data_IF_041451236914
#
_entry.id   IF_041451236914
#
_cell.length_a   1.000
_cell.length_b   1.000
_cell.length_c   1.000
_cell.angle_alpha   90.00
_cell.angle_beta   90.00
_cell.angle_gamma   90.00
#
_symmetry.space_group_name_H-M   'P 1'
#
loop_
_entity.id
_entity.type
_entity.pdbx_description
1 polymer ?
#
# COMPACT_ATOMS: atom_id res chain seq x y z
N UNK A 1 12.22 16.91 19.65
CA UNK A 1 12.47 16.02 19.66
C UNK A 1 11.97 14.94 18.84
N UNK A 2 11.95 13.74 17.61
CA UNK A 2 11.01 12.87 17.36
C UNK A 2 11.18 11.98 18.41
N UNK A 3 10.28 10.94 19.45
CA UNK A 3 10.04 10.28 20.31
C UNK A 3 10.57 9.20 19.40
N UNK A 4 11.40 8.14 19.20
CA UNK A 4 11.50 6.82 18.18
C UNK A 4 11.17 5.75 19.07
N UNK A 5 10.16 4.82 18.29
CA UNK A 5 9.55 3.53 18.98
C UNK A 5 8.03 3.63 19.37
N UNK A 6 7.20 4.79 19.66
CA UNK A 6 6.31 5.01 20.06
C UNK A 6 5.14 4.32 19.24
N UNK A 7 5.81 3.72 17.77
CA UNK A 7 4.67 2.88 17.05
C UNK A 7 4.73 1.44 16.93
N UNK A 8 5.06 0.54 16.29
CA UNK A 8 4.32 -0.70 16.20
C UNK A 8 6.00 -1.76 16.32
N UNK A 9 6.89 -0.40 16.35
CA UNK A 9 8.13 -1.05 16.66
C UNK A 9 9.14 -0.32 17.60
N UNK A 10 9.25 -1.47 18.69
CA UNK A 10 9.60 -1.03 19.89
C UNK A 10 11.00 -0.17 19.45
N UNK A 11 11.53 0.85 20.29
CA UNK A 11 12.76 1.35 20.60
C UNK A 11 13.90 0.50 20.87
N UNK A 12 13.72 -0.67 21.47
CA UNK A 12 14.82 -1.13 21.81
C UNK A 12 15.09 -2.29 20.53
N UNK A 13 14.13 -2.45 19.94
CA UNK A 13 13.91 -3.20 18.79
C UNK A 13 14.71 -1.98 17.54
N UNK A 14 14.69 -1.17 17.32
CA UNK A 14 15.17 -0.28 16.53
C UNK A 14 17.60 -0.61 16.79
N UNK A 15 17.76 -1.27 15.86
CA UNK A 15 19.29 -0.89 16.09
C UNK A 15 20.29 0.25 15.44
N UNK A 16 19.81 0.30 14.14
CA UNK A 16 20.08 1.35 13.37
C UNK A 16 19.51 1.77 12.44
N UNK A 17 19.94 3.29 12.25
CA UNK A 17 19.11 4.01 11.44
C UNK A 17 19.88 4.84 10.09
N UNK A 18 19.12 4.74 8.70
CA UNK A 18 19.91 5.55 8.05
C UNK A 18 19.05 7.05 7.10
N UNK A 19 19.53 8.05 7.25
CA UNK A 19 18.50 9.28 6.32
C UNK A 19 18.77 9.33 4.60
N UNK A 20 17.83 9.64 4.48
CA UNK A 20 17.79 10.15 2.99
C UNK A 20 18.24 11.42 2.82
N UNK A 21 19.52 11.05 1.86
CA UNK A 21 20.37 12.11 1.51
C UNK A 21 20.11 13.41 0.70
N UNK A 22 19.67 14.61 1.16
CA UNK A 22 18.92 15.68 0.57
C UNK A 22 17.18 15.61 1.00
N UNK A 23 17.04 15.03 1.85
CA UNK A 23 15.73 14.96 2.19
C UNK A 23 15.75 15.07 3.80
N UNK A 24 15.53 16.04 4.01
CA UNK A 24 15.07 16.97 5.94
C UNK A 24 14.26 15.96 6.50
N UNK A 25 14.69 14.86 7.55
CA UNK A 25 14.10 13.94 8.35
C UNK A 25 13.86 12.45 7.82
N UNK A 26 13.62 12.57 6.45
CA UNK A 26 13.55 11.00 5.90
C UNK A 26 13.93 9.80 6.19
N UNK A 27 13.84 9.01 6.56
CA UNK A 27 14.48 7.89 6.61
C UNK A 27 14.75 7.26 5.37
N UNK A 28 15.67 6.36 4.88
CA UNK A 28 16.30 5.43 3.68
C UNK A 28 16.24 3.97 4.38
N UNK A 29 16.97 3.67 5.62
CA UNK A 29 16.50 2.64 6.17
C UNK A 29 16.16 2.48 7.63
N UNK A 30 15.60 1.44 8.18
CA UNK A 30 15.79 1.04 9.64
C UNK A 30 16.27 -0.22 9.65
N UNK A 31 17.27 -1.01 10.94
CA UNK A 31 17.72 -1.88 11.19
C UNK A 31 16.88 -2.43 12.71
N UNK A 32 16.01 -3.50 12.37
CA UNK A 32 15.14 -4.33 13.40
C UNK A 32 16.13 -5.23 14.01
N UNK A 33 16.08 -5.30 15.31
CA UNK A 33 16.67 -6.50 15.88
C UNK A 33 15.50 -7.71 16.25
N UNK A 34 15.15 -8.72 15.54
CA UNK A 34 14.15 -9.92 15.81
C UNK A 34 14.34 -10.69 17.19
N UNK A 35 13.35 -11.27 17.44
CA UNK A 35 13.26 -12.21 18.43
C UNK A 35 14.22 -13.44 19.05
N UNK A 36 14.34 -13.77 17.84
CA UNK A 36 15.77 -14.63 17.38
C UNK A 36 17.25 -14.54 17.34
N UNK A 37 17.20 -13.35 17.75
CA UNK A 37 18.36 -12.24 17.82
C UNK A 37 19.03 -12.13 16.35
N UNK A 38 18.50 -12.26 15.33
CA UNK A 38 18.76 -11.88 13.86
C UNK A 38 18.15 -10.54 13.40
N UNK A 39 18.99 -9.91 12.56
CA UNK A 39 18.08 -8.81 12.09
C UNK A 39 17.55 -8.22 11.10
N UNK A 40 16.68 -7.59 10.92
CA UNK A 40 16.12 -7.21 9.39
C UNK A 40 15.96 -5.90 9.16
N UNK A 41 16.29 -5.83 7.73
CA UNK A 41 16.09 -3.94 7.46
C UNK A 41 15.07 -3.77 6.46
N UNK A 42 14.36 -2.72 6.78
CA UNK A 42 13.40 -2.22 6.59
C UNK A 42 13.99 -0.90 5.68
N UNK A 43 13.50 -1.06 4.26
CA UNK A 43 14.23 0.44 3.29
C UNK A 43 12.24 0.88 2.52
N UNK A 44 12.90 2.50 2.68
CA UNK A 44 11.88 3.04 2.80
C UNK A 44 11.94 3.80 1.37
N UNK A 45 10.93 3.74 0.73
CA UNK A 45 10.94 4.27 -0.86
C UNK A 45 10.00 4.89 -1.28
N UNK A 46 10.14 5.98 -2.09
CA UNK A 46 9.01 6.64 -2.79
C UNK A 46 9.05 6.23 -4.54
N UNK A 47 7.34 6.19 -4.93
CA UNK A 47 7.26 5.92 -5.97
C UNK A 47 8.01 6.94 -6.95
N UNK A 48 7.68 8.23 -6.34
CA UNK A 48 8.87 9.45 -6.99
C UNK A 48 10.08 9.02 -7.83
N UNK A 49 10.39 8.00 -6.65
CA UNK A 49 12.03 7.67 -7.00
C UNK A 49 12.05 7.08 -8.59
N UNK A 50 11.19 6.40 -8.97
CA UNK A 50 11.18 5.97 -10.13
C UNK A 50 11.51 4.64 -9.82
N UNK A 51 11.45 3.73 -10.99
CA UNK A 51 11.89 2.11 -11.35
C UNK A 51 13.75 2.23 -10.89
N UNK A 52 14.28 2.66 -11.39
CA UNK A 52 15.95 2.38 -11.31
C UNK A 52 16.23 2.41 -9.70
N UNK A 53 15.75 2.86 -8.83
CA UNK A 53 15.75 3.10 -7.03
C UNK A 53 15.56 1.94 -6.56
N UNK A 54 14.28 0.97 -7.50
CA UNK A 54 13.87 -0.18 -6.64
C UNK A 54 14.74 -1.66 -7.33
N UNK A 55 16.25 -1.06 -8.11
CA UNK A 55 16.56 -1.63 -9.09
C UNK A 55 17.45 -2.35 -8.13
N UNK A 56 18.14 -1.96 -7.24
CA UNK A 56 18.94 -2.35 -6.06
C UNK A 56 19.39 -3.07 -5.21
N UNK A 57 18.17 -4.16 -4.91
CA UNK A 57 18.40 -4.93 -3.54
C UNK A 57 17.44 -5.89 -4.11
N UNK A 58 17.69 -7.09 -3.22
CA UNK A 58 16.92 -8.53 -3.46
C UNK A 58 16.21 -8.23 -1.84
N UNK A 59 15.25 -8.91 -1.61
CA UNK A 59 14.21 -8.29 -0.32
C UNK A 59 13.02 -9.70 -0.15
N UNK A 60 12.79 -10.03 0.74
CA UNK A 60 11.69 -11.06 1.19
C UNK A 60 10.41 -10.76 1.20
N UNK A 61 10.46 -9.32 1.03
CA UNK A 61 9.06 -8.90 1.42
C UNK A 61 8.89 -7.32 0.56
N UNK A 62 8.25 -7.03 -0.04
CA UNK A 62 7.38 -4.96 -0.82
C UNK A 62 6.31 -5.06 -0.01
N UNK A 63 5.70 -4.01 0.29
CA UNK A 63 4.61 -3.34 0.64
C UNK A 63 4.90 -1.85 -0.02
N UNK A 64 3.21 -2.17 -0.69
CA UNK A 64 3.22 -1.32 -1.12
C UNK A 64 1.89 -0.37 -0.61
N UNK A 65 2.59 1.12 0.31
CA UNK A 65 1.30 1.64 0.44
C UNK A 65 1.02 2.39 -0.42
N UNK A 66 -0.34 2.29 -0.88
CA UNK A 66 -1.19 3.08 -1.76
C UNK A 66 -0.97 1.84 -3.07
N UNK A 67 -1.49 2.70 -4.18
CA UNK A 67 -1.42 1.86 -5.73
C UNK A 67 -0.15 2.19 -6.30
N UNK A 68 0.72 1.68 -6.32
CA UNK A 68 2.09 1.43 -7.04
C UNK A 68 1.74 2.05 -8.43
N UNK A 69 3.05 2.61 -9.46
CA UNK A 69 2.79 2.80 -10.79
C UNK A 69 3.58 1.55 -11.44
N UNK A 70 2.57 0.89 -12.40
CA UNK A 70 3.14 -0.26 -13.16
C UNK A 70 4.63 -1.13 -13.06
N UNK A 71 5.33 -0.05 -13.28
CA UNK A 71 6.49 -0.43 -13.85
C UNK A 71 7.72 -0.46 -12.07
N UNK A 72 6.83 0.16 -11.52
CA UNK A 72 7.54 0.16 -9.88
C UNK A 72 6.58 -1.46 -9.25
N UNK A 73 5.67 -1.58 -9.36
CA UNK A 73 5.06 -3.02 -8.89
C UNK A 73 5.97 -4.25 -9.63
N UNK A 74 5.84 -4.49 -10.99
CA UNK A 74 6.85 -5.20 -11.91
C UNK A 74 8.11 -5.60 -11.11
N UNK A 75 8.85 -4.20 -10.66
CA UNK A 75 10.21 -4.25 -10.07
C UNK A 75 10.21 -5.11 -8.70
N UNK A 76 9.31 -4.49 -7.76
CA UNK A 76 9.19 -4.88 -6.93
C UNK A 76 8.89 -6.42 -6.67
N UNK A 77 7.81 -7.24 -7.79
CA UNK A 77 7.63 -8.62 -7.51
C UNK A 77 8.92 -9.26 -8.47
N UNK A 78 9.74 -8.74 -8.95
CA UNK A 78 11.27 -8.93 -9.45
C UNK A 78 12.18 -9.00 -8.52
N UNK A 79 12.04 -8.26 -7.14
CA UNK A 79 13.03 -8.01 -6.21
C UNK A 79 12.94 -9.31 -4.99
N UNK A 80 11.29 -9.74 -5.14
CA UNK A 80 10.97 -10.95 -4.14
C UNK A 80 11.66 -12.24 -4.89
N UNK A 81 11.61 -12.18 -5.95
CA UNK A 81 11.61 -13.44 -6.81
C UNK A 81 13.18 -14.75 -6.25
N UNK A 82 13.78 -14.28 -5.96
CA UNK A 82 15.23 -14.68 -5.50
C UNK A 82 15.01 -15.62 -3.95
N UNK A 83 14.13 -15.08 -3.41
CA UNK A 83 13.97 -15.49 -2.00
C UNK A 83 12.75 -16.21 -1.84
N UNK A 84 11.93 -15.95 -2.98
CA UNK A 84 10.64 -16.82 -2.98
C UNK A 84 9.42 -15.76 -1.74
N UNK A 85 9.64 -14.45 -1.87
CA UNK A 85 9.35 -13.20 -1.11
C UNK A 85 7.77 -12.96 -1.45
N UNK A 86 6.85 -12.37 -0.80
CA UNK A 86 6.12 -12.71 -0.72
C UNK A 86 5.53 -10.36 -1.28
N UNK A 87 4.62 -9.92 -1.70
CA UNK A 87 3.97 -8.94 -2.07
C UNK A 87 3.14 -8.57 -1.66
N UNK A 88 2.80 -7.23 -0.64
CA UNK A 88 0.96 -6.77 -0.01
C UNK A 88 1.50 -5.63 -0.90
N UNK A 89 -0.09 -5.12 -1.31
CA UNK A 89 -0.49 -3.72 -1.78
C UNK A 89 -1.74 -3.36 -1.12
N UNK A 90 -2.02 -2.25 -0.22
CA UNK A 90 -2.63 -1.62 0.35
C UNK A 90 -3.19 -0.37 -0.63
N UNK A 91 -4.27 -0.44 -1.00
CA UNK A 91 -5.08 0.66 -1.66
C UNK A 91 -6.45 0.94 -1.61
N UNK A 92 -6.59 2.17 -1.76
CA UNK A 92 -8.00 2.61 -2.06
C UNK A 92 -8.05 2.74 -3.60
N UNK A 93 -9.09 2.23 -4.25
CA UNK A 93 -8.97 2.01 -6.08
C UNK A 93 -9.81 3.22 -6.28
N UNK A 94 -8.70 4.58 -6.05
CA UNK A 94 -9.32 6.18 -6.62
C UNK A 94 -9.66 6.20 -8.36
N UNK A 95 -8.37 5.74 -8.53
CA UNK A 95 -8.08 6.17 -10.04
C UNK A 95 -8.71 4.70 -10.96
N UNK A 96 -9.79 4.00 -10.39
CA UNK A 96 -10.57 3.45 -11.16
C UNK A 96 -9.55 1.91 -11.67
N UNK A 97 -10.53 0.97 -12.35
CA UNK A 97 -9.58 -0.03 -12.59
C UNK A 97 -8.26 -0.37 -13.29
N UNK A 98 -7.29 0.05 -12.93
CA UNK A 98 -5.85 0.32 -13.28
C UNK A 98 -4.95 -1.32 -14.01
N UNK A 99 -4.23 -1.27 -14.43
CA UNK A 99 -3.24 -2.87 -14.52
C UNK A 99 -2.97 -2.89 -13.55
N UNK A 100 -2.66 -2.26 -12.16
CA UNK A 100 -2.36 -2.76 -11.22
C UNK A 100 -3.42 -3.65 -10.53
N UNK A 101 -4.61 -2.50 -10.08
CA UNK A 101 -6.07 -3.08 -9.30
C UNK A 101 -6.66 -4.51 -10.30
N UNK A 102 -6.77 -4.03 -11.97
CA UNK A 102 -7.32 -4.90 -12.33
C UNK A 102 -6.77 -6.76 -11.85
N UNK A 103 -5.14 -6.76 -11.98
CA UNK A 103 -4.85 -8.08 -11.07
C UNK A 103 -5.25 -8.77 -10.17
N UNK A 104 -5.59 -7.96 -9.44
CA UNK A 104 -6.41 -8.28 -8.03
C UNK A 104 -7.56 -8.31 -7.96
N UNK A 105 -8.39 -7.70 -8.51
CA UNK A 105 -9.97 -7.39 -8.62
C UNK A 105 -10.74 -7.75 -9.78
N UNK A 106 -10.85 -9.07 -10.40
CA UNK A 106 -11.80 -9.35 -11.69
C UNK A 106 -12.74 -8.82 -12.13
N UNK A 107 -13.53 -8.53 -13.31
CA UNK A 107 -14.58 -7.89 -13.01
C UNK A 107 -16.07 -8.09 -12.38
N UNK A 108 -15.97 -9.20 -11.73
CA UNK A 108 -16.63 -10.01 -10.56
C UNK A 108 -16.67 -9.66 -9.66
N UNK A 109 -15.64 -8.99 -9.08
CA UNK A 109 -14.68 -8.78 -8.15
C UNK A 109 -14.02 -10.43 -7.53
N UNK A 110 -13.71 -11.02 -8.13
CA UNK A 110 -12.84 -12.42 -7.56
C UNK A 110 -11.40 -12.46 -7.93
N UNK A 111 -10.97 -12.96 -6.77
CA UNK A 111 -9.35 -12.97 -7.53
C UNK A 111 -8.73 -13.65 -8.38
N UNK A 112 -8.28 -13.72 -9.52
CA UNK A 112 -7.83 -14.05 -10.85
C UNK A 112 -7.19 -14.96 -10.88
N UNK A 113 -6.31 -15.43 -9.69
CA UNK A 113 -5.27 -16.48 -9.22
C UNK A 113 -5.26 -16.90 -8.23
N UNK A 114 -4.68 -18.32 -8.21
CA UNK A 114 -3.96 -19.02 -6.98
C UNK A 114 -3.21 -18.66 -6.00
N UNK A 115 -1.97 -17.98 -6.84
CA UNK A 115 -1.25 -17.07 -6.45
C UNK A 115 -1.42 -15.61 -5.41
N UNK A 116 -2.72 -15.64 -5.62
CA UNK A 116 -3.20 -13.64 -5.06
C UNK A 116 -4.54 -13.83 -4.35
N UNK A 117 -4.17 -13.38 -3.23
CA UNK A 117 -5.61 -13.09 -2.28
C UNK A 117 -5.87 -11.62 -2.01
N UNK A 118 -7.07 -11.28 -2.45
CA UNK A 118 -7.56 -9.93 -2.30
C UNK A 118 -8.39 -9.95 -0.76
N UNK A 119 -8.13 -9.01 0.60
CA UNK A 119 -8.71 -8.85 1.50
C UNK A 119 -9.64 -7.36 1.19
N UNK A 120 -10.87 -7.02 1.23
CA UNK A 120 -11.66 -5.99 1.20
C UNK A 120 -12.13 -5.18 2.35
N UNK A 121 -11.46 -4.85 2.72
CA UNK A 121 -11.91 -3.26 4.30
C UNK A 121 -13.01 -2.27 3.69
N UNK A 122 -14.17 -2.54 4.00
CA UNK A 122 -15.11 -1.65 4.12
C UNK A 122 -15.26 -0.63 5.61
N UNK A 123 -16.06 0.93 5.63
CA UNK A 123 -16.00 1.56 6.78
C UNK A 123 -16.92 0.46 7.68
N UNK A 124 -17.62 -0.12 7.26
CA UNK A 124 -18.67 -1.20 8.63
C UNK A 124 -17.95 -1.94 9.30
N UNK A 125 -16.68 -2.58 8.93
CA UNK A 125 -15.33 -3.01 9.41
C UNK A 125 -14.59 -2.40 10.21
N UNK A 126 -14.71 -1.26 10.36
CA UNK A 126 -14.39 -0.35 11.30
C UNK A 126 -14.96 -0.59 12.85
N UNK A 127 -15.00 -1.58 13.55
CA UNK A 127 -16.12 -1.62 14.73
C UNK A 127 -15.64 -0.15 15.76
N UNK A 128 -15.02 0.69 15.80
CA UNK A 128 -14.77 1.57 16.93
C UNK A 128 -15.09 2.67 16.58
N UNK A 129 -15.52 3.01 15.49
CA UNK A 129 -16.33 4.15 14.81
C UNK A 129 -18.06 3.68 15.46
N UNK A 130 -18.64 4.76 15.62
CA UNK A 130 -20.05 4.77 16.05
C UNK A 130 -21.08 5.16 14.58
N UNK A 131 -22.48 4.80 14.75
CA UNK A 131 -23.22 4.52 13.13
C UNK A 131 -23.05 6.23 13.01
N UNK A 132 -23.27 6.99 13.61
CA UNK A 132 -23.07 8.39 13.40
C UNK A 132 -22.06 9.05 13.27
N UNK A 133 -20.71 8.45 13.71
CA UNK A 133 -19.29 8.82 12.71
C UNK A 133 -19.18 8.22 11.58
N UNK A 134 -19.42 6.86 11.19
CA UNK A 134 -19.58 6.44 10.07
C UNK A 134 -20.64 7.21 8.64
N UNK A 135 -21.71 7.75 9.22
CA UNK A 135 -22.23 8.54 8.36
C UNK A 135 -21.66 9.71 8.23
N UNK A 136 -20.76 10.82 8.82
CA UNK A 136 -20.79 11.90 8.80
C UNK A 136 -19.25 11.77 7.64
N UNK A 137 -18.66 10.51 7.96
CA UNK A 137 -17.74 10.25 7.46
C UNK A 137 -17.46 10.26 5.97
N UNK A 138 -18.58 9.27 5.85
CA UNK A 138 -19.06 9.03 4.69
C UNK A 138 -19.93 10.33 4.06
N UNK A 139 -20.06 10.46 4.32
CA UNK A 139 -20.60 12.23 3.91
C UNK A 139 -19.60 13.49 3.73
N UNK A 140 -18.29 13.46 4.29
CA UNK A 140 -17.37 14.10 4.05
C UNK A 140 -16.67 13.76 2.65
N UNK A 141 -16.42 12.17 1.82
CA UNK A 141 -16.27 12.36 1.28
C UNK A 141 -16.90 12.60 -0.35
N UNK A 142 -16.08 13.27 -1.08
CA UNK A 142 -16.87 13.46 -2.24
C UNK A 142 -17.65 12.72 -3.48
N UNK A 143 -18.75 12.82 -3.63
CA UNK A 143 -19.78 12.05 -3.99
C UNK A 143 -19.11 11.24 -5.29
N UNK A 144 -18.16 10.84 -6.24
CA UNK A 144 -17.33 10.01 -6.84
C UNK A 144 -16.29 9.64 -6.36
N UNK A 145 -15.77 9.54 -5.42
CA UNK A 145 -14.94 8.97 -4.66
C UNK A 145 -15.70 7.83 -3.73
N UNK A 146 -17.22 8.01 -3.17
CA UNK A 146 -17.62 7.72 -1.88
C UNK A 146 -17.63 6.06 -1.86
N UNK A 147 -18.01 5.32 -3.15
CA UNK A 147 -18.17 4.09 -3.45
C UNK A 147 -16.95 3.30 -2.61
N UNK A 148 -15.83 3.89 -3.57
CA UNK A 148 -14.56 3.66 -3.36
C UNK A 148 -13.95 3.32 -2.04
N UNK A 149 -13.76 4.68 -0.96
CA UNK A 149 -13.71 4.78 -0.16
C UNK A 149 -14.17 4.48 0.99
N UNK A 150 -15.41 4.33 1.20
CA UNK A 150 -15.99 3.22 1.73
C UNK A 150 -16.64 1.71 1.49
N UNK A 151 -16.28 1.11 0.36
CA UNK A 151 -16.61 -0.13 0.03
C UNK A 151 -15.65 -1.42 -0.72
N UNK A 152 -14.35 -0.15 -0.91
CA UNK A 152 -13.31 -0.42 -1.93
C UNK A 152 -13.88 -0.84 -3.40
N UNK A 153 -14.91 -0.68 -3.57
CA UNK A 153 -15.10 -0.88 -5.52
C UNK A 153 -14.45 0.28 -6.08
N UNK A 154 -13.91 -0.36 -7.25
CA UNK A 154 -13.08 0.84 -8.11
C UNK A 154 -14.15 1.90 -8.68
N UNK A 155 -13.82 3.00 -8.48
CA UNK A 155 -14.56 4.28 -9.50
C UNK A 155 -14.15 4.49 -10.62
N UNK A 156 -15.11 4.82 -11.37
CA UNK A 156 -14.44 4.93 -12.69
C UNK A 156 -13.71 6.39 -13.02
N UNK A 157 -12.78 6.67 -12.90
CA UNK A 157 -11.78 7.30 -12.55
C UNK A 157 -12.11 9.29 -13.02
N UNK A 158 -11.33 9.79 -12.31
CA UNK A 158 -11.71 11.41 -12.29
C UNK A 158 -11.68 12.20 -13.28
N UNK A 159 -11.36 10.89 -14.38
CA UNK A 159 -11.02 11.83 -15.92
C UNK A 159 -11.87 11.36 -17.04
N UNK A 160 -13.32 10.92 -16.43
CA UNK A 160 -14.18 10.99 -17.39
C UNK A 160 -15.37 11.99 -16.85
N UNK A 161 -15.41 12.27 -18.73
CA UNK A 161 -16.48 13.96 -19.12
C UNK A 161 -17.70 13.38 -18.14
N UNK A 162 -17.96 11.87 -18.91
CA UNK A 162 -19.14 11.71 -18.85
C UNK A 162 -18.53 10.11 -17.93
N UNK A 163 -20.04 9.90 -16.86
CA UNK A 163 -20.08 8.96 -16.15
C UNK A 163 -20.96 7.72 -16.85
N UNK A 164 -20.68 7.44 -17.59
CA UNK A 164 -21.78 6.38 -18.25
C UNK A 164 -20.78 5.48 -17.94
N UNK A 165 -21.40 3.80 -17.35
CA UNK A 165 -21.15 2.50 -17.41
C UNK A 165 -20.86 2.26 -18.68
N UNK A 166 -20.11 1.79 -19.34
CA UNK A 166 -19.87 0.79 -20.32
C UNK A 166 -20.15 -0.38 -19.75
N UNK A 167 -21.61 -0.64 -21.10
CA UNK A 167 -22.03 -2.15 -21.38
C UNK A 167 -21.64 -3.40 -21.90
#
# INVERSE_FOLDING_TARGET
EEEWGTGFIPADCISDRTRRMGVPNALDSVTVKRDDGAYSTLYFKSYDQGRSKWQANTVDFVWFDEEPPEDVYFEGITRTNATKGSVMVTFTPLKGMSAVVARFLLEDGKTGSEDRATITMTIDDAEHYSPEERAKIIASYPAHEREARTKGIPTLGSGLIFPVLEE
#
